data_IF_061088891146
#
_entry.id   IF_061088891146
#
_cell.length_a   1.000
_cell.length_b   1.000
_cell.length_c   1.000
_cell.angle_alpha   90.00
_cell.angle_beta   90.00
_cell.angle_gamma   90.00
#
_symmetry.space_group_name_H-M   'P 1'
#
loop_
_entity.id
_entity.type
_entity.pdbx_description
1 polymer ?
#
# COMPACT_ATOMS: atom_id res chain seq x y z
N UNK A 1 11.43 10.71 21.42
CA UNK A 1 12.54 10.44 20.17
C UNK A 1 11.40 11.31 19.05
N UNK A 2 11.82 12.41 17.88
CA UNK A 2 10.93 13.36 17.30
C UNK A 2 11.11 12.49 16.09
N UNK A 3 9.77 12.14 14.96
CA UNK A 3 9.76 11.62 14.44
C UNK A 3 11.26 12.20 13.40
N UNK A 4 11.68 13.18 13.63
CA UNK A 4 12.70 13.79 12.39
C UNK A 4 14.25 13.02 12.63
N UNK A 5 14.26 13.00 14.07
CA UNK A 5 15.46 12.05 15.07
C UNK A 5 15.51 10.67 14.62
N UNK A 6 14.20 9.75 14.43
CA UNK A 6 14.06 8.49 13.94
C UNK A 6 14.66 8.65 12.46
N UNK A 7 14.02 9.29 11.28
CA UNK A 7 14.70 9.30 9.96
C UNK A 7 15.90 9.51 9.80
N UNK A 8 16.50 10.88 10.90
CA UNK A 8 18.14 11.32 10.72
C UNK A 8 18.71 9.98 11.16
N UNK A 9 18.23 9.09 12.02
CA UNK A 9 19.41 7.89 12.35
C UNK A 9 19.15 7.20 11.61
N UNK A 10 18.19 6.42 10.78
CA UNK A 10 18.28 6.07 9.82
C UNK A 10 18.75 5.85 8.84
N UNK A 11 18.97 7.48 8.41
CA UNK A 11 19.95 8.26 7.23
C UNK A 11 21.39 7.71 7.38
N UNK A 12 21.42 8.12 9.30
CA UNK A 12 22.76 7.38 9.15
C UNK A 12 23.01 6.16 8.69
N UNK A 13 22.17 5.08 8.93
CA UNK A 13 22.30 3.98 9.11
C UNK A 13 22.33 3.38 7.33
N UNK A 14 21.87 4.14 6.78
CA UNK A 14 21.47 4.19 5.51
C UNK A 14 22.67 4.66 4.44
N UNK A 15 23.90 5.37 5.43
CA UNK A 15 24.90 5.65 4.58
C UNK A 15 24.72 7.30 3.48
N UNK A 16 23.53 7.67 4.00
CA UNK A 16 22.72 8.73 3.46
C UNK A 16 23.39 10.35 4.15
N UNK A 17 23.30 10.80 2.95
CA UNK A 17 23.03 12.75 3.68
C UNK A 17 22.15 13.14 4.14
N UNK A 18 22.47 13.47 6.04
CA UNK A 18 21.24 13.68 7.08
C UNK A 18 20.88 15.40 6.91
N UNK A 19 21.56 16.08 6.08
CA UNK A 19 21.58 17.55 6.55
C UNK A 19 20.03 17.85 5.49
N UNK A 20 19.66 16.77 4.88
CA UNK A 20 18.42 17.32 3.77
C UNK A 20 17.23 16.72 4.89
N UNK A 21 17.33 15.87 5.52
CA UNK A 21 16.45 15.67 7.02
C UNK A 21 15.51 16.65 7.29
N UNK A 22 16.30 17.73 7.97
CA UNK A 22 15.24 18.94 7.99
C UNK A 22 14.69 19.38 7.09
N UNK A 23 15.09 19.56 6.00
CA UNK A 23 14.64 19.68 4.79
C UNK A 23 13.47 19.27 4.39
N UNK A 24 13.34 18.52 4.30
CA UNK A 24 12.36 17.38 4.02
C UNK A 24 11.38 17.58 5.07
N UNK A 25 11.41 17.50 6.54
CA UNK A 25 10.85 17.74 7.52
C UNK A 25 9.89 19.70 7.68
N UNK A 26 10.67 20.39 6.64
CA UNK A 26 10.17 21.51 6.68
C UNK A 26 8.77 21.56 5.35
N UNK A 27 9.31 20.39 4.57
CA UNK A 27 8.44 20.49 3.49
C UNK A 27 7.42 19.70 3.61
N UNK A 28 7.33 18.38 4.32
CA UNK A 28 6.17 17.81 4.73
C UNK A 28 6.38 17.32 6.33
N UNK A 29 6.18 18.43 6.76
CA UNK A 29 5.95 18.47 8.60
C UNK A 29 4.97 17.19 9.20
N UNK A 30 5.84 16.45 9.68
CA UNK A 30 5.66 15.32 10.42
C UNK A 30 4.81 15.28 11.95
N UNK A 31 4.14 16.77 11.90
CA UNK A 31 3.82 17.09 12.71
C UNK A 31 2.62 16.15 13.65
N UNK A 32 2.07 15.43 13.15
CA UNK A 32 0.86 14.45 13.23
C UNK A 32 1.03 13.09 12.94
N UNK A 33 2.53 13.01 13.01
CA UNK A 33 2.75 11.49 12.52
C UNK A 33 2.93 10.76 14.27
N UNK A 34 2.56 9.64 13.75
CA UNK A 34 2.25 9.33 15.32
C UNK A 34 3.91 8.14 15.06
N UNK A 35 4.68 8.50 15.82
CA UNK A 35 6.27 8.11 15.73
C UNK A 35 6.06 6.54 16.08
N UNK A 36 5.44 5.80 16.71
CA UNK A 36 5.68 4.29 17.43
C UNK A 36 4.68 3.39 16.16
N UNK A 37 3.69 4.31 15.64
CA UNK A 37 2.71 3.38 14.91
C UNK A 37 2.74 3.55 13.43
N UNK A 38 3.46 4.76 12.87
CA UNK A 38 3.80 5.23 11.76
C UNK A 38 4.82 4.96 11.26
N UNK A 39 5.73 5.87 12.10
CA UNK A 39 7.04 6.79 11.28
C UNK A 39 8.43 5.32 11.69
N UNK A 40 8.33 4.91 12.59
CA UNK A 40 9.13 3.52 13.45
C UNK A 40 9.04 2.68 12.29
N UNK A 41 7.78 1.95 12.33
CA UNK A 41 7.57 0.64 11.25
C UNK A 41 7.61 0.84 9.83
N UNK A 42 7.66 1.85 9.25
CA UNK A 42 7.64 2.26 8.34
C UNK A 42 9.26 2.51 8.10
N UNK A 43 10.31 2.62 9.33
CA UNK A 43 11.99 2.71 9.02
C UNK A 43 12.32 1.39 8.81
N UNK A 44 11.68 0.81 9.51
CA UNK A 44 12.41 -0.81 10.19
C UNK A 44 11.95 -1.69 8.79
N UNK A 45 10.77 -1.15 7.95
CA UNK A 45 10.38 -1.57 6.75
C UNK A 45 11.57 -1.51 5.83
N UNK A 46 12.26 -0.23 5.71
CA UNK A 46 12.90 0.31 4.87
C UNK A 46 14.39 -0.66 5.16
N UNK A 47 14.63 -0.86 6.74
CA UNK A 47 15.80 -1.04 6.97
C UNK A 47 15.82 -2.60 6.58
N UNK A 48 14.88 -3.75 7.23
CA UNK A 48 14.61 -4.68 6.37
C UNK A 48 14.77 -5.23 5.15
N UNK A 49 14.67 -4.00 3.96
CA UNK A 49 15.09 -4.02 2.43
C UNK A 49 16.18 -3.70 2.16
N UNK A 50 17.08 -2.83 2.93
CA UNK A 50 18.41 -2.91 2.55
C UNK A 50 19.02 -3.76 3.28
N UNK A 51 18.75 -4.54 4.45
CA UNK A 51 19.29 -6.15 5.02
C UNK A 51 19.66 -7.24 4.19
N UNK A 52 18.15 -7.35 3.20
CA UNK A 52 17.63 -8.21 2.35
C UNK A 52 18.56 -8.10 1.39
N UNK A 53 19.35 -6.81 0.75
CA UNK A 53 19.36 -6.19 -0.33
C UNK A 53 18.49 -6.12 -1.67
N UNK A 54 16.86 -6.53 -0.86
CA UNK A 54 16.48 -5.67 -2.05
C UNK A 54 16.59 -4.21 -2.47
N UNK A 55 16.88 -3.13 -1.52
CA UNK A 55 17.07 -2.10 -1.90
C UNK A 55 18.46 -1.44 -1.17
N UNK A 56 19.05 -0.70 -1.87
CA UNK A 56 20.61 0.30 -1.14
C UNK A 56 20.15 1.17 -0.19
N UNK A 57 20.81 1.35 0.76
CA UNK A 57 20.17 2.40 1.88
C UNK A 57 20.10 3.62 0.91
N UNK A 58 20.82 4.53 -0.02
CA UNK A 58 20.45 5.27 -0.99
C UNK A 58 19.24 5.25 -1.43
N UNK A 59 18.57 3.96 -2.29
CA UNK A 59 17.89 4.14 -2.56
C UNK A 59 16.71 4.42 -1.76
N UNK A 60 16.69 3.83 -0.33
CA UNK A 60 15.30 4.15 0.85
C UNK A 60 15.83 5.42 1.32
N UNK A 61 16.47 5.83 1.12
CA UNK A 61 17.05 7.71 1.35
C UNK A 61 16.26 8.60 0.40
N UNK A 62 16.05 8.06 -0.55
CA UNK A 62 15.80 8.48 -1.77
C UNK A 62 14.19 8.30 -1.87
N UNK A 63 13.29 7.52 -1.70
CA UNK A 63 12.19 7.37 -1.37
C UNK A 63 11.65 7.94 -0.49
N UNK A 64 11.80 8.36 1.12
CA UNK A 64 11.87 9.26 1.89
C UNK A 64 12.18 10.31 1.29
N UNK A 65 13.23 10.60 0.75
CA UNK A 65 13.18 12.26 -0.37
C UNK A 65 11.87 12.86 -1.00
N UNK A 66 11.43 12.21 -1.34
CA UNK A 66 10.67 12.55 -2.41
C UNK A 66 9.07 12.00 -2.37
N UNK A 67 9.05 11.07 -1.00
CA UNK A 67 7.78 10.56 -1.02
C UNK A 67 7.78 10.63 0.82
N UNK A 68 8.20 11.52 1.19
CA UNK A 68 8.03 11.75 2.93
C UNK A 68 6.79 11.53 3.44
N UNK A 69 5.22 10.98 3.20
CA UNK A 69 3.87 11.13 3.05
C UNK A 69 4.01 9.12 3.53
N UNK A 70 4.95 8.50 2.78
CA UNK A 70 5.19 7.22 3.18
C UNK A 70 5.55 6.65 4.29
N UNK A 71 6.02 7.78 5.23
CA UNK A 71 6.48 7.52 6.60
C UNK A 71 5.34 7.73 7.74
N UNK A 72 4.44 8.43 7.32
CA UNK A 72 3.07 8.56 7.84
C UNK A 72 1.43 8.06 6.71
N UNK A 73 0.85 7.69 8.03
CA UNK A 73 -0.75 7.21 7.56
C UNK A 73 -0.46 5.47 7.43
N UNK A 74 0.61 4.51 8.16
CA UNK A 74 0.60 3.42 8.29
C UNK A 74 0.23 2.91 8.89
N UNK A 75 -1.06 3.42 10.37
CA UNK A 75 -2.04 3.30 10.84
C UNK A 75 -3.23 2.98 10.18
N UNK A 76 -4.17 1.93 10.58
CA UNK A 76 -5.27 1.56 9.91
C UNK A 76 -6.62 2.65 10.68
N UNK A 77 -7.48 2.83 9.84
CA UNK A 77 -8.24 3.74 9.82
C UNK A 77 -9.84 3.29 9.87
N UNK A 78 -10.43 3.39 10.66
CA UNK A 78 -11.91 2.82 10.74
C UNK A 78 -13.16 4.08 9.86
N UNK A 79 -13.37 3.21 8.65
CA UNK A 79 -14.47 3.87 8.14
C UNK A 79 -16.07 3.42 8.32
N UNK A 80 -15.93 2.46 8.86
CA UNK A 80 -17.55 2.02 9.02
C UNK A 80 -17.67 0.66 10.02
N UNK A 81 -18.33 0.26 11.10
CA UNK A 81 -18.47 -0.56 11.98
C UNK A 81 -19.62 -0.74 12.35
N UNK A 82 -20.18 -1.53 11.96
CA UNK A 82 -21.64 -1.77 12.35
C UNK A 82 -22.31 -3.23 12.52
N UNK A 83 -22.94 -4.30 13.28
CA UNK A 83 -23.76 -5.09 12.83
C UNK A 83 -22.51 -6.63 12.53
N UNK A 84 -21.66 -6.28 13.33
CA UNK A 84 -20.04 -7.10 13.04
C UNK A 84 -19.23 -6.82 11.98
N UNK A 85 -19.63 -5.92 11.22
CA UNK A 85 -19.29 -6.09 9.70
C UNK A 85 -18.59 -4.85 10.20
N UNK A 86 -16.58 -4.78 9.73
CA UNK A 86 -15.49 -3.81 10.26
C UNK A 86 -14.88 -3.03 9.02
N UNK A 87 -14.88 -2.09 8.54
CA UNK A 87 -14.63 -1.37 6.84
C UNK A 87 -13.39 -0.88 7.48
N UNK A 88 -12.15 -0.50 6.96
CA UNK A 88 -10.93 0.12 7.06
C UNK A 88 -10.17 0.65 5.52
N UNK A 89 -9.92 1.46 6.11
CA UNK A 89 -8.98 2.20 4.75
C UNK A 89 -7.50 1.34 5.35
N UNK A 90 -7.03 0.23 4.84
CA UNK A 90 -5.74 -0.05 4.64
C UNK A 90 -4.71 0.70 4.18
N UNK A 91 -3.70 0.98 5.09
CA UNK A 91 -2.10 1.52 4.37
C UNK A 91 -1.70 0.65 2.99
N UNK A 92 -0.95 1.47 2.31
CA UNK A 92 -0.05 1.25 1.56
C UNK A 92 0.59 -0.20 2.10
N UNK A 93 1.61 -0.71 1.19
CA UNK A 93 3.00 -1.61 2.05
C UNK A 93 2.50 -2.00 3.13
N UNK A 94 1.53 -2.67 3.47
CA UNK A 94 0.98 -3.48 4.54
C UNK A 94 0.13 -4.95 4.16
N UNK A 95 0.59 -5.42 4.82
CA UNK A 95 -0.08 -7.15 4.70
C UNK A 95 -1.73 -7.18 4.90
N UNK A 96 -2.50 -7.50 4.96
CA UNK A 96 -3.82 -8.02 5.43
C UNK A 96 -3.62 -8.91 6.45
N UNK A 97 -2.24 -9.95 6.76
CA UNK A 97 -2.16 -11.16 7.75
C UNK A 97 -0.83 -11.61 7.53
N UNK A 98 -0.19 -12.36 8.61
CA UNK A 98 0.61 -13.02 7.96
C UNK A 98 0.30 -14.42 7.37
N UNK A 99 1.96 -14.87 6.72
CA UNK A 99 1.22 -16.09 5.94
C UNK A 99 1.31 -17.43 6.93
N UNK A 100 0.72 -18.11 6.69
CA UNK A 100 0.84 -19.70 7.47
C UNK A 100 2.21 -20.24 7.52
N UNK A 101 2.45 -20.29 8.61
CA UNK A 101 4.02 -20.86 9.16
C UNK A 101 4.92 -19.60 8.75
N UNK A 102 4.56 -18.45 8.36
CA UNK A 102 5.58 -17.81 8.64
C UNK A 102 5.73 -16.62 9.87
N UNK A 103 6.81 -16.29 10.36
CA UNK A 103 7.09 -15.05 11.03
C UNK A 103 6.81 -13.91 10.65
N UNK A 104 7.21 -13.07 11.85
CA UNK A 104 7.15 -11.50 10.92
C UNK A 104 8.31 -11.30 10.17
N UNK A 105 8.74 -10.61 9.15
CA UNK A 105 9.59 -10.36 8.42
C UNK A 105 10.77 -9.32 9.03
N UNK A 106 10.29 -8.79 9.85
CA UNK A 106 10.87 -7.37 11.06
C UNK A 106 10.09 -7.31 12.33
N UNK A 107 10.70 -7.01 13.26
CA UNK A 107 10.34 -7.24 14.46
C UNK A 107 8.64 -6.34 14.68
N UNK A 108 8.82 -4.75 14.13
CA UNK A 108 8.29 -3.93 13.77
C UNK A 108 7.18 -4.24 12.60
N UNK A 109 6.90 -4.99 11.63
CA UNK A 109 6.33 -5.42 11.16
C UNK A 109 4.64 -5.10 12.14
N UNK A 110 3.51 -4.76 11.08
CA UNK A 110 2.50 -4.42 11.31
C UNK A 110 1.08 -4.93 10.27
N UNK A 111 0.22 -6.06 10.46
CA UNK A 111 -0.85 -6.44 9.64
C UNK A 111 -2.38 -5.70 9.82
N UNK A 112 -3.00 -6.01 8.85
CA UNK A 112 -4.45 -5.36 9.53
C UNK A 112 -5.06 -6.37 10.51
N UNK A 113 -4.39 -8.03 10.19
CA UNK A 113 -4.58 -8.84 11.58
C UNK A 113 -4.84 -8.55 12.71
N UNK A 114 -3.08 -7.71 13.18
CA UNK A 114 -3.23 -7.51 14.56
C UNK A 114 -3.86 -6.33 14.80
N UNK A 115 -3.57 -5.10 13.94
CA UNK A 115 -4.95 -3.93 14.37
C UNK A 115 -5.97 -4.60 14.76
N UNK A 116 -7.04 -5.41 13.81
CA UNK A 116 -7.89 -6.20 14.30
C UNK A 116 -8.19 -6.65 15.15
N UNK A 117 -6.90 -7.30 15.99
CA UNK A 117 -7.09 -8.58 17.02
C UNK A 117 -7.27 -7.46 18.60
N UNK A 118 -6.21 -6.15 18.01
CA UNK A 118 -6.02 -4.97 19.33
C UNK A 118 -7.35 -4.37 19.50
N UNK A 119 -7.98 -4.30 18.82
CA UNK A 119 -9.43 -3.65 18.83
C UNK A 119 -10.79 -5.00 19.19
N UNK A 120 -9.98 -5.91 18.59
CA UNK A 120 -11.84 -6.93 18.98
C UNK A 120 -10.80 -8.57 19.73
N UNK A 121 -10.26 -8.21 21.19
CA UNK A 121 -9.47 -9.01 21.41
C UNK A 121 -10.23 -10.59 21.26
N UNK A 122 -9.60 -11.83 21.70
CA UNK A 122 -10.29 -13.16 21.30
C UNK A 122 -11.22 -13.21 20.27
N UNK A 123 -11.28 -12.04 19.23
CA UNK A 123 -12.20 -12.09 17.76
C UNK A 123 -10.86 -12.57 16.74
N UNK A 124 -11.53 -13.37 15.63
CA UNK A 124 -10.67 -13.59 14.81
C UNK A 124 -11.32 -13.11 13.67
N UNK A 125 -10.62 -12.37 12.58
CA UNK A 125 -11.01 -11.39 11.75
C UNK A 125 -11.34 -12.10 10.62
N UNK A 126 -12.26 -12.28 10.10
CA UNK A 126 -12.93 -12.87 9.06
C UNK A 126 -12.77 -11.73 7.57
N UNK A 127 -11.29 -11.65 6.86
CA UNK A 127 -11.45 -10.67 5.49
C UNK A 127 -12.55 -11.18 4.78
N UNK A 128 -13.56 -10.14 4.63
CA UNK A 128 -14.09 -10.49 3.31
C UNK A 128 -14.29 -10.06 1.97
N UNK A 129 -12.66 -9.45 1.62
CA UNK A 129 -12.45 -9.55 0.36
C UNK A 129 -10.99 -8.66 0.95
N UNK A 130 -9.78 -9.38 -0.54
CA UNK A 130 -8.61 -8.76 -0.17
C UNK A 130 -7.79 -7.68 -0.79
N UNK A 131 -6.56 -7.19 -0.56
CA UNK A 131 -6.16 -6.18 -1.32
C UNK A 131 -4.58 -6.37 -1.19
N UNK A 132 -4.05 -6.32 -2.05
CA UNK A 132 -2.27 -6.68 -2.08
C UNK A 132 -1.64 -5.56 -1.37
N UNK A 133 -0.39 -6.10 -1.23
CA UNK A 133 0.48 -5.40 0.18
C UNK A 133 0.62 -4.02 -0.35
N UNK A 134 0.81 -3.41 -1.60
CA UNK A 134 1.22 -2.25 -1.98
C UNK A 134 -0.46 -1.46 -1.88
N UNK A 135 -1.09 -2.55 -2.53
CA UNK A 135 -2.72 -1.70 -2.26
C UNK A 135 -3.25 -0.98 -1.03
N UNK A 136 -3.50 0.42 -1.43
CA UNK A 136 -4.24 0.73 -0.17
C UNK A 136 -5.58 0.61 -0.20
N UNK A 137 -6.49 1.31 0.65
CA UNK A 137 -7.91 1.67 -0.24
C UNK A 137 -8.65 0.58 1.29
N UNK A 138 -9.82 0.58 0.59
CA UNK A 138 -11.01 -0.09 1.46
C UNK A 138 -10.74 -1.50 1.83
N UNK A 139 -10.66 -1.96 2.52
CA UNK A 139 -10.55 -3.76 3.42
C UNK A 139 -11.90 -4.00 4.02
N UNK A 140 -12.86 -4.92 3.35
CA UNK A 140 -13.96 -4.99 4.49
C UNK A 140 -13.48 -6.39 5.47
N UNK A 141 -13.61 -6.21 6.68
CA UNK A 141 -13.38 -7.68 7.81
C UNK A 141 -14.72 -7.45 8.32
N UNK A 142 -15.06 -9.17 8.84
CA UNK A 142 -16.21 -9.41 10.05
C UNK A 142 -15.80 -9.88 11.14
N UNK A 143 -16.40 -9.48 12.77
CA UNK A 143 -16.17 -10.27 14.06
C UNK A 143 -16.75 -11.29 13.85
N UNK A 144 -17.95 -11.69 13.31
CA UNK A 144 -18.81 -12.75 13.37
C UNK A 144 -19.06 -13.47 12.34
N UNK A 145 -19.28 -14.78 12.69
CA UNK A 145 -19.88 -15.85 11.28
C UNK A 145 -20.46 -15.25 10.35
N UNK A 146 -21.88 -15.05 11.24
CA UNK A 146 -23.06 -14.38 10.90
C UNK A 146 -23.16 -12.70 9.97
N UNK A 147 -22.17 -12.26 10.00
CA UNK A 147 -21.59 -11.05 9.46
C UNK A 147 -20.87 -10.95 7.95
N UNK A 148 -19.55 -12.10 8.30
CA UNK A 148 -18.92 -13.07 7.47
C UNK A 148 -19.87 -13.32 6.22
N UNK A 149 -20.83 -14.21 6.56
CA UNK A 149 -21.90 -15.10 5.78
C UNK A 149 -22.40 -14.01 4.78
N UNK A 150 -23.08 -12.97 5.41
CA UNK A 150 -24.05 -11.58 4.32
C UNK A 150 -23.21 -11.11 3.84
N UNK A 151 -21.61 -10.70 4.31
CA UNK A 151 -21.21 -9.76 3.67
C UNK A 151 -20.20 -10.83 2.15
N UNK A 152 -20.12 -11.98 2.22
CA UNK A 152 -19.59 -13.24 1.38
C UNK A 152 -20.30 -13.38 -0.02
N UNK A 153 -22.22 -13.31 1.01
CA UNK A 153 -23.13 -13.46 -0.54
C UNK A 153 -23.52 -11.79 -0.80
N UNK A 154 -22.97 -10.93 -0.44
CA UNK A 154 -23.16 -9.89 -1.66
C UNK A 154 -22.22 -9.82 -2.74
N UNK A 155 -20.57 -10.66 -2.58
CA UNK A 155 -19.62 -10.44 -2.97
C UNK A 155 -19.73 -11.30 -4.29
N UNK A 156 -20.46 -12.59 -3.88
CA UNK A 156 -21.02 -14.12 -4.56
C UNK A 156 -22.15 -13.95 -5.58
N UNK A 157 -22.90 -12.95 -5.27
CA UNK A 157 -24.10 -12.17 -6.05
C UNK A 157 -23.77 -11.52 -6.97
N UNK A 158 -22.22 -10.65 -7.06
CA UNK A 158 -22.00 -9.26 -7.61
C UNK A 158 -22.69 -8.46 -7.58
N UNK A 159 -23.33 -7.55 -6.54
CA UNK A 159 -24.07 -6.48 -5.59
C UNK A 159 -22.87 -5.79 -5.64
N UNK A 160 -21.70 -6.27 -5.04
CA UNK A 160 -20.68 -5.29 -4.69
C UNK A 160 -20.38 -4.54 -6.02
N UNK A 161 -20.10 -3.18 -6.53
CA UNK A 161 -19.13 -2.36 -6.91
C UNK A 161 -17.92 -1.94 -6.29
N UNK A 162 -17.03 -2.12 -6.98
CA UNK A 162 -15.61 -1.62 -6.49
C UNK A 162 -14.98 -0.37 -7.40
N UNK A 163 -14.34 0.65 -6.88
CA UNK A 163 -13.49 1.62 -7.61
C UNK A 163 -12.21 1.97 -7.08
N UNK A 164 -11.66 1.69 -8.06
CA UNK A 164 -10.21 2.34 -7.42
C UNK A 164 -9.61 3.74 -8.23
N UNK A 165 -8.83 3.52 -7.84
CA UNK A 165 -7.85 5.24 -8.65
C UNK A 165 -6.23 4.52 -8.76
N UNK A 166 -5.90 4.43 -9.69
CA UNK A 166 -4.47 4.32 -10.23
C UNK A 166 -3.62 5.09 -10.75
N UNK A 167 -2.65 5.40 -10.84
CA UNK A 167 -1.37 6.34 -12.01
C UNK A 167 -0.76 5.32 -13.03
N UNK A 168 -1.36 5.53 -14.34
CA UNK A 168 -0.27 4.43 -15.34
C UNK A 168 0.57 5.06 -15.84
N UNK A 169 1.58 4.67 -15.81
CA UNK A 169 2.57 5.56 -17.31
C UNK A 169 2.10 5.32 -18.42
N UNK A 170 2.90 6.98 -19.05
CA UNK A 170 2.07 6.85 -20.91
C UNK A 170 0.40 7.59 -20.40
N UNK A 171 0.17 7.93 -21.50
CA UNK A 171 -1.16 8.91 -21.95
C UNK A 171 -1.87 7.96 -22.93
N UNK A 172 -2.59 6.93 -22.29
CA UNK A 172 -3.75 6.59 -23.18
C UNK A 172 -4.21 7.27 -23.90
N UNK A 173 -4.50 6.76 -24.99
CA UNK A 173 -5.26 7.35 -26.36
C UNK A 173 -6.78 7.16 -26.53
N UNK A 174 -7.35 6.50 -25.32
CA UNK A 174 -8.96 6.43 -24.97
C UNK A 174 -9.04 7.35 -24.14
N UNK A 175 -10.68 8.08 -23.74
CA UNK A 175 -11.00 7.93 -22.31
C UNK A 175 -11.39 6.98 -21.49
N UNK A 176 -12.67 5.79 -22.22
CA UNK A 176 -12.72 4.77 -21.67
C UNK A 176 -12.52 3.70 -22.80
N UNK A 177 -11.91 2.64 -21.49
CA UNK A 177 -11.66 1.06 -22.42
C UNK A 177 -12.70 0.05 -21.88
N UNK A 178 -12.84 -1.03 -22.08
CA UNK A 178 -13.15 -2.46 -21.39
C UNK A 178 -12.57 -3.32 -21.43
N UNK A 179 -11.33 -3.47 -20.50
CA UNK A 179 -10.51 -4.85 -21.17
C UNK A 179 -11.25 -6.29 -20.32
N UNK A 180 -11.58 -7.37 -21.42
CA UNK A 180 -11.98 -9.00 -21.39
C UNK A 180 -11.12 -9.23 -21.33
N UNK A 181 -10.33 -9.94 -20.34
CA UNK A 181 -9.31 -11.12 -20.94
C UNK A 181 -9.64 -12.83 -19.59
N UNK A 182 -8.52 -13.16 -20.22
CA UNK A 182 -8.63 -14.67 -18.91
C UNK A 182 -7.42 -14.49 -18.39
N UNK A 183 -7.66 -14.93 -17.07
CA UNK A 183 -6.36 -15.27 -16.08
C UNK A 183 -6.38 -16.19 -15.53
N UNK A 184 -5.38 -16.78 -15.67
CA UNK A 184 -4.72 -17.89 -15.44
C UNK A 184 -3.61 -17.75 -14.04
N UNK A 185 -3.32 -18.92 -12.66
CA UNK A 185 -2.28 -18.31 -11.98
C UNK A 185 -0.92 -18.46 -13.04
N UNK A 186 0.30 -17.94 -13.05
CA UNK A 186 1.55 -17.73 -12.69
C UNK A 186 2.17 -18.48 -11.65
N UNK A 187 3.95 -18.45 -11.67
CA UNK A 187 4.62 -18.64 -10.90
C UNK A 187 4.49 -18.00 -9.35
N UNK A 188 4.11 -18.04 -8.17
CA UNK A 188 3.68 -17.96 -6.97
C UNK A 188 2.41 -17.10 -6.81
N UNK A 189 2.71 -16.40 -6.28
CA UNK A 189 1.30 -15.41 -6.19
C UNK A 189 0.31 -14.51 -7.66
N UNK A 190 1.43 -14.68 -8.40
CA UNK A 190 1.40 -13.79 -9.84
C UNK A 190 -0.30 -14.51 -10.59
N UNK A 191 -0.68 -13.62 -11.14
CA UNK A 191 -1.78 -13.95 -12.35
C UNK A 191 -1.33 -13.06 -13.55
N UNK A 192 -1.58 -13.93 -14.81
CA UNK A 192 -0.73 -13.57 -16.42
C UNK A 192 -2.31 -13.68 -16.92
N UNK A 193 -2.17 -12.79 -18.08
CA UNK A 193 -3.26 -12.95 -19.31
C UNK A 193 -2.95 -14.17 -19.65
N UNK A 194 -4.04 -14.87 -20.30
CA UNK A 194 -4.06 -15.96 -20.67
C UNK A 194 -4.76 -16.27 -22.08
N UNK A 195 -4.50 -16.79 -23.32
CA UNK A 195 -5.24 -16.82 -24.98
C UNK A 195 -7.10 -17.32 -24.10
N UNK A 196 -6.36 -18.60 -23.27
CA UNK A 196 -7.62 -19.51 -23.10
C UNK A 196 -7.24 -20.15 -21.50
N UNK A 197 -8.35 -21.29 -21.17
CA UNK A 197 -8.40 -22.05 -20.44
C UNK A 197 -8.16 -21.16 -18.84
N UNK A 198 -8.39 -20.13 -19.17
CA UNK A 198 -7.95 -19.22 -17.58
C UNK A 198 -9.75 -18.77 -17.21
N UNK A 199 -9.65 -17.75 -15.94
CA UNK A 199 -11.21 -17.41 -15.00
C UNK A 199 -11.14 -15.92 -16.13
N UNK A 200 -12.96 -15.58 -16.39
CA UNK A 200 -12.69 -14.46 -17.07
C UNK A 200 -12.91 -13.17 -16.04
N UNK A 201 -11.96 -12.41 -16.35
CA UNK A 201 -11.90 -11.11 -15.78
C UNK A 201 -12.51 -10.09 -16.77
N UNK A 202 -13.04 -8.89 -16.35
CA UNK A 202 -13.69 -8.05 -17.02
C UNK A 202 -13.21 -6.56 -16.14
N UNK A 203 -12.87 -5.71 -16.67
CA UNK A 203 -12.16 -4.21 -16.02
C UNK A 203 -12.55 -2.94 -17.44
N UNK A 204 -13.16 -1.97 -16.33
CA UNK A 204 -13.88 -0.89 -16.97
C UNK A 204 -12.65 0.48 -16.41
N UNK A 205 -11.90 0.84 -17.42
CA UNK A 205 -11.63 2.18 -17.45
C UNK A 205 -11.69 2.92 -17.57
N UNK A 206 -11.68 4.33 -16.97
CA UNK A 206 -11.83 5.63 -17.19
C UNK A 206 -10.83 6.54 -16.85
N UNK A 207 -10.13 7.38 -17.77
CA UNK A 207 -8.98 8.16 -17.89
C UNK A 207 -9.79 9.44 -16.92
N UNK A 208 -9.42 9.86 -15.97
CA UNK A 208 -10.02 11.20 -15.08
C UNK A 208 -9.08 12.49 -15.16
N UNK A 209 -7.58 12.00 -15.58
CA UNK A 209 -6.89 13.19 -16.35
C UNK A 209 -5.42 12.71 -16.25
N UNK A 210 -4.77 13.46 -17.67
CA UNK A 210 -3.53 13.18 -18.40
C UNK A 210 -2.35 14.26 -17.69
N UNK A 211 -0.96 13.62 -17.51
CA UNK A 211 -0.01 14.89 -17.09
C UNK A 211 1.06 14.23 -16.89
N UNK A 212 1.45 14.44 -15.95
CA UNK A 212 3.27 13.72 -16.36
C UNK A 212 3.66 13.47 -14.37
N UNK A 213 4.40 12.40 -14.43
CA UNK A 213 4.63 11.71 -13.15
C UNK A 213 6.32 12.51 -12.90
N UNK A 214 6.78 12.63 -11.60
CA UNK A 214 7.72 13.58 -11.74
C UNK A 214 8.85 11.93 -11.34
N UNK A 215 10.40 12.21 -11.95
CA UNK A 215 11.04 10.94 -11.32
C UNK A 215 12.08 11.85 -11.18
N UNK A 216 12.47 11.62 -9.52
CA UNK A 216 13.79 12.27 -9.18
C UNK A 216 14.94 11.11 -9.25
N UNK A 217 16.20 11.20 -9.55
CA UNK A 217 17.28 10.79 -9.24
C UNK A 217 18.21 10.87 -8.06
N UNK A 218 18.72 9.28 -7.88
CA UNK A 218 20.06 9.46 -7.03
C UNK A 218 21.15 10.03 -7.21
N UNK A 219 21.59 11.18 -6.57
CA UNK A 219 22.90 11.73 -6.82
C UNK A 219 22.96 12.99 -7.77
N UNK A 220 23.27 14.13 -7.13
CA UNK A 220 23.88 15.15 -7.80
C UNK A 220 23.12 15.44 -9.83
N UNK A 221 22.52 15.23 -10.10
CA UNK A 221 22.01 16.45 -10.82
C UNK A 221 20.22 15.95 -10.65
N UNK A 222 19.61 16.96 -10.51
CA UNK A 222 18.33 17.96 -10.75
C UNK A 222 17.38 17.17 -11.53
N UNK A 223 16.74 16.59 -11.22
CA UNK A 223 15.00 15.98 -12.13
C UNK A 223 15.33 15.25 -13.59
N UNK A 224 15.08 14.07 -13.33
CA UNK A 224 15.15 13.27 -14.85
C UNK A 224 13.25 14.13 -15.40
N UNK A 225 13.69 14.64 -16.55
CA UNK A 225 11.95 15.46 -17.37
C UNK A 225 11.23 14.18 -16.82
N UNK A 226 10.09 15.25 -16.29
CA UNK A 226 9.04 14.13 -15.89
C UNK A 226 8.16 13.47 -16.72
N UNK A 227 7.71 12.40 -16.54
CA UNK A 227 7.19 11.19 -17.67
C UNK A 227 5.79 11.17 -17.59
N UNK A 228 5.38 11.18 -19.09
CA UNK A 228 3.77 11.40 -19.21
C UNK A 228 3.13 9.82 -18.48
N UNK A 229 2.18 10.63 -18.08
CA UNK A 229 1.23 9.60 -17.02
C UNK A 229 -0.39 9.69 -17.01
N UNK A 230 -1.18 9.28 -16.68
CA UNK A 230 -2.77 9.54 -16.62
C UNK A 230 -3.32 8.96 -15.23
N UNK A 231 -4.26 10.01 -14.39
CA UNK A 231 -4.68 9.33 -12.99
C UNK A 231 -5.93 8.52 -14.07
N UNK A 232 -6.27 7.07 -13.93
CA UNK A 232 -7.32 6.68 -14.14
C UNK A 232 -8.42 5.67 -13.00
N UNK A 233 -9.59 6.05 -13.41
CA UNK A 233 -10.69 5.53 -12.50
C UNK A 233 -10.61 3.80 -13.05
N UNK A 234 -10.29 2.65 -12.38
CA UNK A 234 -10.58 1.33 -12.66
C UNK A 234 -12.09 0.81 -11.75
#
# INVERSE_FOLDING_TARGET
>A
MTPVAVVEAAFKRWDANTDVVADICSRWPLVDADVDNDVRPRVAQLDFLVREAVLSGAACAQMVLEQPCSLVNYTVKVLFEQNGVVVVNKPEEMRIDLPRGEGRRWPEERTVSDWFFARFPSTKARFCNQLDHATSGILVMASTKQAAGRVARSFETRNVRKTYLAIVLGHPTWEEVRLTNQLADGEGFARRVVESGGEDADTSVRVLQRGTWPRFSSAEAWVRAPVPAALVEV
#
